data_IF_967941059946
#
_entry.id   IF_967941059946
#
_cell.length_a   1.000
_cell.length_b   1.000
_cell.length_c   1.000
_cell.angle_alpha   90.00
_cell.angle_beta   90.00
_cell.angle_gamma   90.00
#
_symmetry.space_group_name_H-M   'P 1'
#
loop_
_entity.id
_entity.type
_entity.pdbx_description
1 polymer ?
#
# COMPACT_ATOMS: atom_id res chain seq x y z
N UNK A 1 17.57 -6.57 18.20
CA UNK A 1 16.38 -6.06 17.45
C UNK A 1 15.47 -6.98 17.64
N UNK A 2 15.82 -8.11 16.71
CA UNK A 2 14.49 -8.85 16.51
C UNK A 2 13.63 -9.67 17.50
N UNK A 3 14.12 -9.80 19.00
CA UNK A 3 13.11 -9.62 20.01
C UNK A 3 12.15 -9.23 19.86
N UNK A 4 12.64 -7.33 19.78
CA UNK A 4 11.17 -6.46 20.11
C UNK A 4 10.32 -6.51 18.59
N UNK A 5 10.65 -6.83 17.86
CA UNK A 5 10.30 -6.73 16.56
C UNK A 5 8.84 -7.96 16.57
N UNK A 6 9.78 -8.96 17.08
CA UNK A 6 9.01 -10.28 17.36
C UNK A 6 7.36 -9.77 18.55
N UNK A 7 7.85 -9.72 19.35
CA UNK A 7 6.95 -8.73 20.74
C UNK A 7 5.79 -7.98 20.13
N UNK A 8 6.19 -7.19 19.22
CA UNK A 8 5.50 -5.99 18.24
C UNK A 8 4.44 -7.10 17.16
N UNK A 9 4.98 -7.75 16.29
CA UNK A 9 4.35 -8.56 15.73
C UNK A 9 3.32 -9.82 16.08
N UNK A 10 3.51 -9.67 17.17
CA UNK A 10 2.75 -10.43 18.12
C UNK A 10 1.74 -10.16 18.82
N UNK A 11 1.93 -8.81 19.15
CA UNK A 11 1.08 -8.28 19.59
C UNK A 11 -0.27 -7.83 18.76
N UNK A 12 0.38 -7.58 17.45
CA UNK A 12 -0.51 -6.84 16.14
C UNK A 12 -1.46 -7.84 15.68
N UNK A 13 -0.37 -9.35 15.30
CA UNK A 13 -1.37 -10.29 14.93
C UNK A 13 -2.69 -10.83 15.87
N UNK A 14 -2.96 -10.33 17.10
CA UNK A 14 -4.25 -10.58 17.94
C UNK A 14 -4.95 -9.65 18.09
N UNK A 15 -4.78 -8.67 17.42
CA UNK A 15 -5.79 -7.51 17.20
C UNK A 15 -6.60 -7.46 16.37
N UNK A 16 -7.88 -7.25 16.75
CA UNK A 16 -9.43 -7.32 15.92
C UNK A 16 -9.14 -6.52 15.06
N UNK A 17 -8.72 -5.76 14.84
CA UNK A 17 -8.62 -4.45 13.76
C UNK A 17 -7.52 -5.30 12.80
N UNK A 18 -6.49 -5.10 12.76
CA UNK A 18 -6.10 -5.86 11.53
C UNK A 18 -6.75 -7.06 11.03
N UNK A 19 -7.82 -7.90 11.67
CA UNK A 19 -8.21 -9.20 11.10
C UNK A 19 -9.05 -8.51 10.21
N UNK A 20 -9.99 -7.05 10.66
CA UNK A 20 -11.04 -7.05 9.81
C UNK A 20 -10.44 -6.35 8.97
N UNK A 21 -9.74 -5.58 8.93
CA UNK A 21 -8.60 -4.72 7.69
C UNK A 21 -8.26 -5.90 6.52
N UNK A 22 -7.57 -7.17 6.88
CA UNK A 22 -7.36 -8.52 6.23
C UNK A 22 -8.57 -8.62 5.44
N UNK A 23 -9.73 -8.80 6.07
CA UNK A 23 -10.80 -9.65 6.24
C UNK A 23 -11.91 -8.12 4.77
N UNK A 24 -11.44 -7.01 5.28
CA UNK A 24 -12.03 -5.81 4.68
C UNK A 24 -11.36 -5.98 3.08
N UNK A 25 -9.86 -5.84 2.87
CA UNK A 25 -9.10 -6.13 1.73
C UNK A 25 -9.68 -7.48 0.65
N UNK A 26 -10.11 -8.81 1.56
CA UNK A 26 -10.19 -10.13 0.74
C UNK A 26 -11.44 -9.93 0.43
N UNK A 27 -12.26 -9.26 0.95
CA UNK A 27 -13.92 -9.06 0.47
C UNK A 27 -13.87 -8.71 -0.84
N UNK A 28 -13.51 -7.28 -0.85
CA UNK A 28 -12.83 -6.05 -1.71
C UNK A 28 -12.39 -6.70 -3.07
N UNK A 29 -11.38 -7.68 -2.94
CA UNK A 29 -10.56 -8.04 -4.12
C UNK A 29 -12.02 -8.99 -4.59
N UNK A 30 -12.15 -10.06 -3.69
CA UNK A 30 -13.39 -11.16 -4.09
C UNK A 30 -14.54 -11.04 -4.82
N UNK A 31 -15.03 -9.80 -4.42
CA UNK A 31 -16.25 -8.59 -4.79
C UNK A 31 -15.37 -8.02 -6.42
N UNK A 32 -14.24 -7.73 -6.64
CA UNK A 32 -13.89 -7.37 -8.24
C UNK A 32 -13.90 -8.53 -8.58
N UNK A 33 -13.14 -10.05 -8.55
CA UNK A 33 -12.74 -11.02 -9.20
C UNK A 33 -14.63 -11.72 -9.09
N UNK A 34 -15.80 -11.45 -8.46
CA UNK A 34 -16.74 -11.53 -8.72
C UNK A 34 -17.44 -11.00 -10.15
N UNK A 35 -17.63 -9.67 -9.56
CA UNK A 35 -17.93 -8.58 -10.73
C UNK A 35 -17.69 -8.96 -12.35
N UNK A 36 -16.26 -9.05 -12.29
CA UNK A 36 -15.51 -9.44 -13.89
C UNK A 36 -15.79 -10.82 -13.99
N UNK A 37 -16.18 -11.57 -13.22
CA UNK A 37 -16.63 -12.92 -13.56
C UNK A 37 -17.71 -13.14 -13.86
N UNK A 38 -18.98 -12.39 -14.13
CA UNK A 38 -20.31 -12.23 -14.43
C UNK A 38 -19.99 -11.94 -15.95
N UNK A 39 -19.16 -10.91 -16.22
CA UNK A 39 -19.22 -10.19 -18.05
C UNK A 39 -17.65 -10.54 -18.16
N UNK A 40 -17.25 -11.52 -18.13
CA UNK A 40 -15.87 -11.86 -18.63
C UNK A 40 -15.25 -11.37 -19.91
N UNK A 41 -16.21 -11.51 -21.28
CA UNK A 41 -16.23 -11.28 -21.96
C UNK A 41 -16.13 -9.69 -22.57
N UNK A 42 -16.38 -8.40 -21.89
CA UNK A 42 -15.91 -6.85 -21.71
C UNK A 42 -15.02 -6.82 -22.10
N UNK A 43 -13.84 -7.49 -21.63
CA UNK A 43 -12.18 -6.90 -21.72
C UNK A 43 -11.67 -8.18 -21.83
N UNK A 44 -10.47 -8.06 -22.73
CA UNK A 44 -9.36 -9.43 -22.37
C UNK A 44 -8.66 -8.81 -21.08
N UNK A 45 -8.05 -10.15 -20.32
CA UNK A 45 -7.11 -9.94 -19.14
C UNK A 45 -6.11 -9.15 -19.51
N UNK A 46 -5.37 -9.16 -20.68
CA UNK A 46 -4.75 -8.74 -21.37
C UNK A 46 -4.87 -6.78 -21.52
N UNK A 47 -5.67 -6.69 -22.38
CA UNK A 47 -6.40 -5.07 -21.86
C UNK A 47 -6.97 -4.44 -20.84
N UNK A 48 -7.45 -5.04 -20.04
CA UNK A 48 -7.21 -5.18 -18.15
C UNK A 48 -5.92 -4.39 -17.74
N UNK A 49 -4.91 -5.50 -18.09
CA UNK A 49 -3.75 -5.16 -17.41
C UNK A 49 -2.81 -3.53 -18.10
N UNK A 50 -3.48 -3.59 -19.26
CA UNK A 50 -3.16 -2.31 -20.15
C UNK A 50 -3.72 -1.14 -19.74
N UNK A 51 -4.89 -1.39 -19.61
CA UNK A 51 -5.76 0.26 -19.24
C UNK A 51 -5.66 0.22 -17.78
N UNK A 52 -4.79 -0.57 -16.83
CA UNK A 52 -4.27 -0.60 -15.41
C UNK A 52 -5.62 -1.04 -14.90
N UNK A 53 -6.85 -1.49 -14.82
CA UNK A 53 -8.40 -1.94 -14.69
C UNK A 53 -7.51 -2.57 -12.95
N UNK A 54 -6.38 -2.98 -13.17
CA UNK A 54 -6.32 -4.22 -11.78
C UNK A 54 -5.64 -3.20 -10.90
N UNK A 55 -4.69 -3.03 -11.04
CA UNK A 55 -4.13 -1.20 -10.46
C UNK A 55 -5.22 -0.70 -9.91
N UNK A 56 -6.14 -0.40 -9.97
CA UNK A 56 -7.61 0.12 -9.74
C UNK A 56 -7.82 -0.90 -8.08
N UNK A 57 -8.06 -1.91 -8.10
CA UNK A 57 -8.21 -3.00 -7.56
C UNK A 57 -7.92 -2.65 -6.07
N UNK A 58 -5.90 -2.94 -6.37
CA UNK A 58 -4.84 -3.09 -5.74
C UNK A 58 -4.63 -1.66 -5.15
N UNK A 59 -5.12 -0.34 -5.67
CA UNK A 59 -4.88 0.68 -4.95
C UNK A 59 -6.01 0.49 -3.59
N UNK A 60 -6.54 0.57 -3.71
CA UNK A 60 -7.92 0.18 -2.57
C UNK A 60 -7.36 -0.78 -1.24
N UNK A 61 -6.55 -1.88 -1.45
CA UNK A 61 -6.04 -2.76 -0.48
C UNK A 61 -4.36 -1.92 -0.28
N UNK A 62 -4.20 -1.23 -1.08
CA UNK A 62 -2.84 -0.63 -0.58
C UNK A 62 -3.56 0.61 0.70
N UNK A 63 -4.40 1.54 0.49
CA UNK A 63 -5.27 2.04 1.19
C UNK A 63 -5.49 1.72 2.39
N UNK A 64 -6.10 0.91 2.36
CA UNK A 64 -6.28 -0.21 3.54
C UNK A 64 -4.97 -0.69 4.07
N UNK A 65 -3.52 -0.53 3.72
CA UNK A 65 -2.49 -1.18 4.50
C UNK A 65 -2.27 0.37 5.05
N UNK A 66 -2.62 1.26 4.55
CA UNK A 66 -1.87 2.45 5.30
C UNK A 66 -3.01 3.13 6.38
N UNK A 67 -4.44 2.27 6.34
CA UNK A 67 -5.12 2.73 7.42
C UNK A 67 -4.58 1.57 8.73
N UNK A 68 -4.26 0.06 8.35
CA UNK A 68 -3.90 -0.54 9.13
C UNK A 68 -2.52 -0.05 10.06
N UNK A 69 -1.36 0.31 9.12
CA UNK A 69 -0.45 1.12 9.81
C UNK A 69 -0.80 2.14 10.47
N UNK A 70 -1.75 3.30 10.53
CA UNK A 70 -2.12 4.28 11.44
C UNK A 70 -2.64 3.92 12.67
N UNK A 71 -3.65 2.66 12.83
CA UNK A 71 -4.48 2.12 13.70
C UNK A 71 -3.71 1.32 14.68
N UNK A 72 -2.56 0.86 13.84
CA UNK A 72 -1.47 -0.37 14.61
C UNK A 72 -0.71 0.88 15.65
N UNK A 73 -0.41 1.96 15.00
CA UNK A 73 0.49 2.84 15.71
C UNK A 73 -0.71 3.62 17.13
N UNK A 74 -1.66 4.15 16.38
CA UNK A 74 -2.00 5.01 17.45
C UNK A 74 -3.54 3.97 18.04
N UNK A 75 -3.74 2.74 18.21
CA UNK A 75 -4.01 1.90 18.99
C UNK A 75 -3.69 1.83 19.89
N UNK A 76 -2.02 1.96 20.38
CA UNK A 76 -1.36 1.36 21.48
C UNK A 76 -1.02 3.17 22.41
N UNK A 77 -1.67 4.12 21.56
CA UNK A 77 -1.51 5.16 22.40
C UNK A 77 -2.83 5.65 23.15
N UNK A 78 -3.97 5.07 22.71
CA UNK A 78 -5.24 5.05 23.02
C UNK A 78 -5.06 4.08 24.81
N UNK A 79 -4.42 3.26 24.79
CA UNK A 79 -4.65 1.84 25.88
C UNK A 79 -3.70 2.46 27.29
N UNK A 80 -3.10 3.16 26.49
CA UNK A 80 -2.24 3.81 28.33
C UNK A 80 -0.82 2.88 28.61
N UNK A 81 -0.22 2.17 27.83
CA UNK A 81 0.99 1.12 28.28
C UNK A 81 2.45 1.73 27.77
N UNK A 82 2.08 2.99 27.46
CA UNK A 82 3.46 4.15 27.14
C UNK A 82 3.93 4.45 28.54
N UNK A 83 3.09 4.62 29.32
CA UNK A 83 3.67 5.51 30.43
C UNK A 83 5.15 4.36 31.74
N UNK A 84 4.72 2.82 31.57
CA UNK A 84 5.05 1.99 31.76
C UNK A 84 7.27 1.69 31.38
N UNK A 85 6.63 2.35 30.00
CA UNK A 85 8.16 1.97 29.45
C UNK A 85 9.18 2.95 29.01
N UNK A 86 8.65 4.12 29.86
CA UNK A 86 9.81 5.27 29.49
C UNK A 86 10.39 5.69 30.14
N UNK A 87 10.96 4.75 31.17
CA UNK A 87 12.01 5.24 32.33
C UNK A 87 13.67 4.64 32.07
N UNK A 88 13.65 4.54 31.04
CA UNK A 88 14.63 4.00 30.76
C UNK A 88 15.47 4.59 28.71
N UNK A 89 15.96 5.52 29.47
CA UNK A 89 16.11 6.80 28.71
C UNK A 89 17.74 6.12 27.52
N UNK A 90 17.81 4.94 27.09
CA UNK A 90 18.43 4.90 25.62
C UNK A 90 17.54 3.82 24.48
N UNK A 91 16.43 3.84 24.45
CA UNK A 91 15.71 2.46 24.04
C UNK A 91 14.80 3.21 22.42
N UNK A 92 14.54 4.63 22.74
CA UNK A 92 13.67 4.91 22.19
C UNK A 92 13.45 5.28 20.66
N UNK A 93 14.65 5.44 20.33
CA UNK A 93 14.43 5.52 18.52
C UNK A 93 14.79 3.61 18.26
N UNK A 94 15.04 2.96 18.70
CA UNK A 94 14.86 1.22 18.52
C UNK A 94 13.41 0.94 18.74
N UNK A 95 12.34 1.53 19.55
CA UNK A 95 11.47 1.12 19.72
C UNK A 95 10.63 1.78 18.83
N UNK A 96 10.63 3.04 18.25
CA UNK A 96 10.61 3.93 16.83
C UNK A 96 10.07 2.84 15.60
N UNK A 97 11.43 2.58 15.11
CA UNK A 97 12.31 1.84 14.22
C UNK A 97 11.43 0.36 14.45
N UNK A 98 11.18 -0.18 15.26
CA UNK A 98 10.54 -1.66 15.43
C UNK A 98 9.39 -1.22 14.97
N UNK A 99 8.31 -0.46 16.02
CA UNK A 99 6.58 -0.31 15.45
C UNK A 99 6.48 0.10 13.74
N UNK A 100 7.46 0.46 13.20
CA UNK A 100 7.21 1.28 12.02
C UNK A 100 7.38 -0.23 11.05
N UNK A 101 8.96 -0.92 11.14
CA UNK A 101 9.24 -2.28 10.91
C UNK A 101 7.69 -3.36 10.84
N UNK A 102 7.40 -3.73 12.06
CA UNK A 102 6.11 -4.23 12.40
C UNK A 102 4.71 -4.31 11.67
N UNK A 103 4.54 -2.57 12.00
CA UNK A 103 3.64 -2.35 11.33
C UNK A 103 3.54 -2.60 9.23
N UNK A 104 4.49 -2.09 9.06
CA UNK A 104 5.06 -2.89 7.37
C UNK A 104 4.99 -4.33 7.18
N UNK A 105 5.50 -4.81 7.91
CA UNK A 105 5.80 -6.28 8.18
C UNK A 105 4.04 -6.99 8.17
N UNK A 106 3.44 -6.35 9.18
CA UNK A 106 1.95 -6.99 9.78
C UNK A 106 1.05 -6.63 8.52
N UNK A 107 0.99 -6.01 7.52
CA UNK A 107 -0.01 -6.48 6.45
C UNK A 107 0.63 -7.19 5.01
N UNK A 108 1.94 -7.25 5.18
CA UNK A 108 2.31 -8.28 4.13
C UNK A 108 1.26 -9.83 3.72
N UNK A 109 0.93 -10.58 4.76
CA UNK A 109 0.11 -11.77 4.41
C UNK A 109 -1.19 -11.47 4.27
N UNK A 110 -1.83 -10.53 4.27
CA UNK A 110 -3.33 -10.20 4.16
C UNK A 110 -3.24 -9.49 2.61
N UNK A 111 -2.14 -8.76 2.38
CA UNK A 111 -2.20 -8.29 0.76
C UNK A 111 -1.65 -9.15 0.38
N UNK A 112 -0.72 -9.91 0.10
CA UNK A 112 -0.06 -11.10 -0.05
C UNK A 112 -1.01 -11.78 -0.92
N UNK A 113 -2.28 -12.50 0.11
CA UNK A 113 -3.35 -13.20 -0.19
C UNK A 113 -4.23 -12.25 -0.78
N UNK A 114 -4.47 -10.97 -0.97
CA UNK A 114 -4.94 -10.12 -1.95
C UNK A 114 -4.86 -10.06 -2.81
N UNK A 115 -3.63 -9.54 -3.45
CA UNK A 115 -2.70 -10.16 -4.46
C UNK A 115 -2.96 -11.39 -5.28
N UNK A 116 -2.64 -12.60 -4.49
CA UNK A 116 -3.00 -13.61 -5.09
C UNK A 116 -4.37 -14.23 -5.56
N UNK A 117 -5.50 -13.75 -4.66
CA UNK A 117 -6.91 -13.59 -5.07
C UNK A 117 -7.32 -13.08 -6.44
N UNK A 118 -6.74 -11.93 -6.14
CA UNK A 118 -7.10 -11.12 -7.11
C UNK A 118 -6.26 -11.65 -8.76
N UNK A 119 -5.05 -12.32 -9.02
CA UNK A 119 -4.62 -12.62 -9.89
C UNK A 119 -4.70 -13.90 -10.49
N UNK A 120 -5.10 -15.18 -9.43
CA UNK A 120 -5.81 -15.93 -9.60
C UNK A 120 -6.79 -16.37 -10.21
N UNK A 121 -8.11 -15.65 -9.19
CA UNK A 121 -8.84 -15.13 -9.51
C UNK A 121 -9.63 -14.73 -10.97
N UNK A 122 -9.07 -13.48 -11.44
CA UNK A 122 -9.22 -12.96 -12.69
C UNK A 122 -8.30 -13.63 -13.63
N UNK A 123 -7.32 -14.49 -13.65
CA UNK A 123 -6.63 -15.03 -14.89
C UNK A 123 -7.49 -16.67 -14.89
N UNK A 124 -7.92 -16.90 -13.99
CA UNK A 124 -8.92 -18.19 -13.41
C UNK A 124 -10.69 -17.82 -14.39
N UNK A 125 -10.89 -16.80 -14.14
CA UNK A 125 -12.13 -16.52 -14.94
C UNK A 125 -12.12 -16.47 -16.28
N UNK A 126 -10.98 -15.22 -16.58
CA UNK A 126 -10.86 -15.48 -18.08
C UNK A 126 -10.08 -16.48 -18.93
N UNK A 127 -9.36 -17.41 -18.34
CA UNK A 127 -9.02 -18.67 -18.90
C UNK A 127 -10.05 -19.43 -19.22
N UNK A 128 -11.53 -19.84 -18.26
CA UNK A 128 -12.72 -20.63 -18.57
C UNK A 128 -13.14 -19.98 -20.02
N UNK A 129 -13.04 -18.30 -19.93
CA UNK A 129 -14.28 -17.83 -20.56
C UNK A 129 -13.14 -17.84 -22.18
N UNK A 130 -12.29 -18.21 -22.35
CA UNK A 130 -11.21 -18.48 -23.46
C UNK A 130 -10.80 -16.66 -23.77
N UNK A 131 -10.91 -16.22 -22.79
CA UNK A 131 -10.65 -14.45 -23.71
C UNK A 131 -9.16 -13.68 -22.89
N UNK A 132 -8.54 -14.95 -22.80
CA UNK A 132 -7.01 -13.75 -21.70
C UNK A 132 -6.02 -12.29 -22.88
N UNK A 133 -6.54 -12.56 -24.23
CA UNK A 133 -6.01 -11.64 -25.04
C UNK A 133 -4.15 -11.60 -25.61
N UNK A 134 -3.73 -13.34 -25.14
CA UNK A 134 -2.25 -13.16 -24.87
C UNK A 134 -1.85 -14.45 -24.84
N UNK A 135 -0.76 -14.71 -24.70
CA UNK A 135 -0.02 -16.10 -24.57
C UNK A 135 0.22 -16.00 -22.69
N UNK A 136 -0.32 -17.37 -22.10
CA UNK A 136 -0.36 -17.49 -20.63
C UNK A 136 1.02 -16.97 -20.00
N UNK A 137 1.87 -17.52 -20.42
CA UNK A 137 3.26 -16.91 -19.62
C UNK A 137 3.41 -15.82 -19.27
N UNK A 138 3.19 -14.82 -20.20
CA UNK A 138 3.27 -13.17 -20.39
C UNK A 138 2.40 -12.50 -19.36
N UNK A 139 1.00 -13.19 -19.53
CA UNK A 139 0.62 -12.88 -18.60
C UNK A 139 0.69 -12.78 -17.23
N UNK A 140 1.17 -14.50 -16.35
CA UNK A 140 1.71 -14.77 -14.97
C UNK A 140 2.31 -14.01 -14.73
N UNK A 141 3.84 -13.82 -15.67
CA UNK A 141 4.82 -12.79 -15.50
C UNK A 141 4.49 -11.61 -15.00
N UNK A 142 3.03 -10.55 -15.89
CA UNK A 142 2.84 -9.58 -15.57
C UNK A 142 2.38 -9.60 -14.35
N UNK A 143 1.48 -10.26 -14.20
CA UNK A 143 0.22 -10.55 -12.80
C UNK A 143 1.75 -10.64 -11.40
N UNK A 144 2.09 -11.63 -11.61
CA UNK A 144 3.51 -11.40 -10.77
C UNK A 144 4.15 -10.43 -10.38
N UNK A 145 4.58 -9.67 -11.54
CA UNK A 145 5.45 -8.30 -11.38
C UNK A 145 4.34 -7.27 -10.79
N UNK A 146 2.91 -7.50 -11.48
CA UNK A 146 2.40 -6.85 -10.61
C UNK A 146 2.11 -6.83 -8.98
N UNK A 147 1.80 -8.16 -9.10
CA UNK A 147 1.57 -8.54 -6.73
C UNK A 147 3.04 -7.90 -6.52
N UNK A 148 3.75 -8.05 -6.84
CA UNK A 148 5.27 -7.84 -5.94
C UNK A 148 5.33 -6.18 -5.87
N UNK A 149 4.94 -5.56 -7.41
CA UNK A 149 4.90 -4.05 -6.86
C UNK A 149 3.87 -3.59 -5.63
N UNK A 150 2.38 -4.15 -6.22
CA UNK A 150 1.31 -3.97 -4.91
C UNK A 150 1.83 -4.32 -3.48
N UNK A 151 3.20 -5.09 -3.16
CA UNK A 151 3.01 -5.47 -1.89
C UNK A 151 4.26 -4.61 -1.39
N UNK A 152 5.09 -4.35 -2.47
CA UNK A 152 6.08 -3.56 -2.02
C UNK A 152 5.21 -2.07 -1.62
N UNK A 153 4.48 -1.06 -2.28
CA UNK A 153 3.38 -0.29 -2.35
C UNK A 153 2.71 -0.53 -0.41
N UNK A 154 1.98 -1.34 -0.40
CA UNK A 154 1.05 -1.40 0.62
C UNK A 154 2.22 -1.51 1.90
N UNK A 155 3.64 -2.00 2.10
CA UNK A 155 4.31 -1.55 2.51
C UNK A 155 5.45 -0.69 3.56
N UNK A 156 5.14 0.01 1.87
CA UNK A 156 5.65 1.86 2.19
C UNK A 156 4.51 2.25 2.13
N UNK A 157 3.13 1.91 2.35
CA UNK A 157 1.67 2.82 2.51
C UNK A 157 1.90 2.53 4.14
N UNK A 158 1.33 1.53 4.23
CA UNK A 158 1.54 0.81 6.22
C UNK A 158 2.78 1.36 7.13
N UNK A 159 3.62 1.85 6.51
CA UNK A 159 4.90 2.51 7.34
C UNK A 159 4.70 3.69 7.36
N UNK A 160 4.17 4.32 6.16
CA UNK A 160 3.85 5.89 5.81
C UNK A 160 2.68 5.82 6.93
N UNK A 161 1.85 5.73 6.70
CA UNK A 161 0.33 5.68 8.03
C UNK A 161 1.10 5.14 9.31
N UNK A 162 1.58 4.70 9.77
CA UNK A 162 2.25 4.23 11.04
C UNK A 162 2.92 5.40 11.41
N UNK A 163 3.46 6.07 10.51
CA UNK A 163 4.87 7.17 10.90
C UNK A 163 3.11 8.69 11.09
N UNK A 164 2.45 9.06 10.12
CA UNK A 164 1.44 9.73 10.04
C UNK A 164 0.87 9.40 11.24
N UNK A 165 0.35 8.65 11.69
CA UNK A 165 -0.69 8.17 12.85
C UNK A 165 0.30 8.73 14.13
N UNK A 166 1.81 7.87 14.08
CA UNK A 166 2.40 8.84 15.39
C UNK A 166 2.54 10.26 15.28
N UNK A 167 2.93 11.21 14.21
CA UNK A 167 2.59 12.98 13.96
C UNK A 167 1.30 13.42 15.05
N UNK A 168 0.55 12.86 14.61
CA UNK A 168 -0.77 13.46 14.63
C UNK A 168 -1.20 13.16 15.73
N UNK A 169 -1.40 11.35 16.16
CA UNK A 169 -1.62 10.90 17.62
C UNK A 169 -3.36 10.71 17.44
N UNK A 170 -4.13 10.70 16.52
CA UNK A 170 -5.42 10.57 16.46
C UNK A 170 -5.71 10.08 14.84
N UNK A 171 -6.19 8.57 14.77
CA UNK A 171 -6.29 7.65 13.90
C UNK A 171 -7.17 8.95 12.96
N UNK A 172 -8.30 8.81 13.26
CA UNK A 172 -8.77 9.56 12.22
C UNK A 172 -8.93 11.39 11.37
N UNK A 173 -7.95 11.44 11.81
CA UNK A 173 -7.26 13.08 11.16
C UNK A 173 -6.06 12.32 10.36
N UNK A 174 -5.44 11.49 11.11
CA UNK A 174 -4.36 10.71 9.64
C UNK A 174 -5.53 9.82 9.02
N UNK A 175 -6.17 9.21 8.82
CA UNK A 175 -6.83 8.63 7.83
C UNK A 175 -8.13 10.11 6.92
N UNK A 176 -8.19 11.01 7.58
CA UNK A 176 -8.83 11.69 6.88
C UNK A 176 -8.02 12.74 6.11
N UNK A 177 -6.70 12.90 6.32
CA UNK A 177 -5.82 14.30 5.23
C UNK A 177 -5.41 12.85 4.80
N UNK A 178 -5.06 11.41 4.46
CA UNK A 178 -4.94 10.95 3.52
C UNK A 178 -6.57 10.69 2.11
N UNK A 179 -7.50 10.33 3.12
CA UNK A 179 -8.94 10.54 1.84
C UNK A 179 -8.82 12.42 1.55
N UNK A 180 -8.77 13.31 2.03
CA UNK A 180 -9.10 14.51 1.64
C UNK A 180 -7.56 14.50 0.51
N UNK A 181 -6.04 14.22 0.53
CA UNK A 181 -5.31 14.36 -0.13
C UNK A 181 -5.56 13.34 -1.51
N UNK A 182 -6.56 12.12 -1.28
CA UNK A 182 -6.97 11.42 -2.56
C UNK A 182 -8.00 12.09 -3.25
N UNK A 183 -8.66 12.71 -2.69
CA UNK A 183 -9.73 13.46 -3.52
C UNK A 183 -9.31 14.71 -3.95
N UNK A 184 -8.12 15.40 -3.43
CA UNK A 184 -7.66 16.71 -4.10
C UNK A 184 -6.71 15.91 -5.24
N UNK A 185 -6.30 15.11 -5.45
CA UNK A 185 -5.57 14.60 -6.61
C UNK A 185 -6.49 13.89 -7.34
N UNK A 186 -7.57 13.16 -7.41
CA UNK A 186 -8.40 13.40 -7.96
C UNK A 186 -9.11 14.31 -8.97
N UNK A 187 -9.59 15.66 -8.36
CA UNK A 187 -10.33 16.91 -8.93
C UNK A 187 -8.41 17.58 -9.64
N UNK A 188 -7.64 17.68 -9.25
CA UNK A 188 -6.80 17.90 -10.00
C UNK A 188 -5.88 17.45 -10.79
N UNK A 189 -5.60 15.97 -10.78
CA UNK A 189 -5.04 15.04 -12.19
C UNK A 189 -5.74 15.91 -13.14
N UNK A 190 -6.73 15.99 -13.47
CA UNK A 190 -7.80 16.12 -14.83
C UNK A 190 -7.21 17.31 -15.58
N UNK A 191 -7.03 18.26 -14.61
CA UNK A 191 -6.74 19.91 -14.95
C UNK A 191 -5.19 20.37 -14.58
N UNK A 192 -4.02 19.48 -13.87
CA UNK A 192 -2.48 19.16 -13.98
C UNK A 192 -1.79 19.30 -14.96
N UNK A 193 -1.03 20.30 -15.41
CA UNK A 193 -0.17 20.03 -16.54
C UNK A 193 0.67 19.02 -16.18
N UNK A 194 1.56 18.37 -17.09
CA UNK A 194 2.01 17.29 -17.47
C UNK A 194 3.34 17.37 -16.16
N UNK A 195 3.63 18.43 -16.35
CA UNK A 195 4.98 18.58 -15.05
C UNK A 195 4.33 18.26 -13.99
N UNK A 196 2.99 19.02 -13.25
CA UNK A 196 3.00 18.50 -12.05
C UNK A 196 1.92 17.13 -11.41
N UNK A 197 1.42 16.51 -12.69
CA UNK A 197 1.16 15.32 -12.73
C UNK A 197 2.32 14.03 -12.20
N UNK A 198 3.24 15.00 -12.67
CA UNK A 198 4.52 13.81 -12.50
C UNK A 198 4.84 13.91 -10.89
N UNK A 199 4.73 14.63 -9.87
CA UNK A 199 4.82 14.54 -8.69
C UNK A 199 3.66 14.40 -7.58
N UNK A 200 2.82 13.63 -8.50
CA UNK A 200 1.62 13.43 -7.98
C UNK A 200 1.44 12.26 -7.08
N UNK A 201 1.00 11.35 -5.78
CA UNK A 201 1.29 10.20 -5.84
C UNK A 201 0.30 8.98 -6.14
N UNK A 202 -0.20 9.84 -5.96
CA UNK A 202 -1.46 8.51 -6.61
C UNK A 202 -0.95 7.90 -7.98
N UNK A 203 -0.83 9.26 -8.88
CA UNK A 203 -0.48 9.06 -10.43
C UNK A 203 0.71 8.40 -10.41
N UNK A 204 1.51 8.52 -9.44
CA UNK A 204 2.79 7.41 -9.60
C UNK A 204 2.77 6.14 -8.69
N UNK A 205 2.20 5.96 -8.16
CA UNK A 205 1.64 4.63 -7.36
C UNK A 205 0.85 4.10 -8.61
N UNK A 206 0.06 4.36 -9.55
CA UNK A 206 -0.77 4.00 -10.70
C UNK A 206 0.34 3.21 -11.77
N UNK A 207 1.11 4.09 -12.12
CA UNK A 207 2.31 4.32 -12.54
C UNK A 207 3.62 3.66 -12.21
N UNK A 208 3.55 2.92 -11.19
CA UNK A 208 5.03 1.93 -10.49
C UNK A 208 4.32 0.62 -10.75
N UNK A 209 2.31 0.22 -10.21
CA UNK A 209 2.11 -0.62 -10.45
C UNK A 209 1.76 -1.07 -11.58
N UNK A 210 1.66 -0.58 -12.20
CA UNK A 210 1.39 -0.80 -14.52
C UNK A 210 3.14 -1.39 -14.53
N UNK A 211 3.86 -0.27 -14.04
CA UNK A 211 5.50 -0.65 -14.25
C UNK A 211 5.21 -0.75 -15.90
N UNK A 212 6.71 -1.03 -16.64
CA UNK A 212 7.20 -1.26 -17.85
C UNK A 212 6.02 -1.92 -18.81
N UNK A 213 4.74 -2.78 -18.34
CA UNK A 213 4.34 -3.26 -19.46
C UNK A 213 3.42 -3.01 -20.59
N UNK A 214 3.43 -0.75 -20.09
CA UNK A 214 3.04 -0.24 -21.22
C UNK A 214 4.19 -0.34 -22.59
N UNK A 215 5.38 -0.70 -22.66
CA UNK A 215 6.06 -0.77 -23.39
C UNK A 215 5.46 -1.06 -24.90
N UNK A 216 5.27 -0.14 -26.07
CA UNK A 216 5.45 -0.30 -27.19
C UNK A 216 7.08 -0.24 -27.20
N UNK A 217 7.76 -0.86 -28.42
CA UNK A 217 9.50 -1.36 -28.16
C UNK A 217 10.36 -0.40 -28.15
N UNK A 218 9.76 0.96 -28.46
CA UNK A 218 10.60 2.04 -28.82
C UNK A 218 11.07 3.44 -28.23
N UNK A 219 10.44 3.17 -27.20
CA UNK A 219 10.86 4.89 -25.86
C UNK A 219 11.32 4.40 -25.37
N UNK A 220 12.59 4.31 -24.25
CA UNK A 220 13.72 4.83 -23.26
C UNK A 220 12.47 5.67 -21.91
N UNK A 221 12.09 6.83 -22.63
CA UNK A 221 11.33 7.67 -21.56
C UNK A 221 10.30 6.83 -20.50
N UNK A 222 9.84 5.63 -20.87
CA UNK A 222 8.84 5.05 -19.82
C UNK A 222 9.60 4.61 -18.83
N UNK A 223 11.28 3.93 -18.92
CA UNK A 223 11.52 3.19 -17.87
C UNK A 223 12.14 4.51 -16.69
N UNK A 224 12.36 5.62 -17.14
CA UNK A 224 12.68 6.78 -16.32
C UNK A 224 11.47 7.04 -15.41
N UNK A 225 10.23 7.14 -16.17
CA UNK A 225 8.92 7.23 -15.25
C UNK A 225 8.75 6.28 -14.10
N UNK A 226 8.62 4.80 -14.44
CA UNK A 226 8.90 3.97 -13.35
C UNK A 226 9.77 4.06 -12.27
N UNK A 227 11.34 4.43 -12.85
CA UNK A 227 12.23 4.43 -11.57
C UNK A 227 11.71 6.31 -10.58
N UNK A 228 11.55 7.09 -11.60
CA UNK A 228 10.76 8.09 -10.93
C UNK A 228 9.73 7.65 -10.06
N UNK A 229 9.04 7.04 -10.48
CA UNK A 229 7.73 7.11 -9.38
C UNK A 229 7.80 5.37 -8.41
N UNK A 230 8.45 4.84 -8.52
CA UNK A 230 9.54 4.03 -7.13
C UNK A 230 10.36 4.90 -6.30
N UNK A 231 10.82 5.89 -6.61
CA UNK A 231 12.11 6.96 -5.78
C UNK A 231 11.27 7.60 -5.05
N UNK A 232 10.36 8.26 -5.79
CA UNK A 232 8.90 9.19 -5.24
C UNK A 232 8.49 9.03 -4.18
N UNK A 233 7.90 7.44 -4.38
CA UNK A 233 7.04 7.14 -2.86
C UNK A 233 7.76 6.74 -1.81
N UNK A 234 9.44 5.49 -2.44
CA UNK A 234 9.99 5.50 -1.48
C UNK A 234 10.43 6.58 -0.58
N UNK A 235 10.92 8.11 -1.04
CA UNK A 235 11.34 9.21 -0.64
C UNK A 235 10.49 9.60 -0.11
N UNK A 236 9.22 9.87 -0.50
CA UNK A 236 7.67 9.79 0.88
C UNK A 236 7.78 9.50 1.92
N UNK A 237 7.67 7.85 1.76
CA UNK A 237 7.66 7.02 3.06
C UNK A 237 8.64 7.60 3.95
N UNK A 238 10.37 7.96 3.34
CA UNK A 238 11.34 8.05 3.87
C UNK A 238 11.28 9.40 5.32
N UNK A 239 10.47 10.31 4.06
CA UNK A 239 10.74 11.76 4.49
C UNK A 239 9.72 11.16 5.86
N UNK A 240 8.00 10.87 5.51
CA UNK A 240 7.33 10.67 6.68
C UNK A 240 7.83 9.89 8.19
N UNK A 241 8.78 8.74 7.37
CA UNK A 241 9.33 8.09 9.21
C UNK A 241 10.33 8.91 9.62
N UNK A 242 10.90 10.10 9.11
CA UNK A 242 12.20 10.85 9.37
C UNK A 242 11.62 11.78 10.00
N UNK A 243 10.34 12.62 9.59
CA UNK A 243 9.61 13.26 10.79
C UNK A 243 8.81 13.01 11.64
N UNK A 244 8.17 11.96 11.07
CA UNK A 244 7.74 10.77 12.78
C UNK A 244 8.82 10.74 13.88
N UNK A 245 9.60 10.20 13.66
CA UNK A 245 10.80 10.13 14.42
C UNK A 245 11.43 11.55 15.11
N UNK A 246 11.43 12.63 14.49
CA UNK A 246 11.87 13.87 15.57
C UNK A 246 10.19 14.42 16.04
N UNK A 247 9.29 14.42 15.67
CA UNK A 247 8.37 14.82 16.50
C UNK A 247 7.99 13.83 17.60
N UNK A 248 8.64 12.58 17.65
CA UNK A 248 8.39 11.65 18.89
C UNK A 248 9.68 12.04 19.46
N UNK A 249 10.81 12.20 18.90
CA UNK A 249 11.20 12.66 20.31
C UNK A 249 11.36 13.76 20.74
N UNK A 250 10.58 14.69 20.18
CA UNK A 250 10.36 16.35 20.82
C UNK A 250 9.28 16.23 22.04
N UNK A 251 7.98 15.35 21.98
CA UNK A 251 6.88 15.14 22.64
C UNK A 251 7.30 14.78 23.76
N UNK A 252 8.32 13.65 24.07
CA UNK A 252 8.38 12.90 25.05
C UNK A 252 9.41 13.78 26.42
N UNK A 253 9.54 15.14 25.75
CA UNK A 253 10.50 16.21 26.63
C UNK A 253 9.51 16.77 27.63
N UNK A 254 8.05 17.19 27.34
CA UNK A 254 7.53 18.20 27.74
C UNK A 254 5.97 16.62 28.82
#
# INVERSE_FOLDING_TARGET
>A
MMGLLWAELRRFAVRPAIRWIAVGMLAHVALAVAVTAFEPEAFTLAAMLEQGQISFYAMTSVFLAYVAGVLLVTGTAAQGGTRTLLTVEPRRGRVYWSKLAAAGLAVVPGIAAACALLGFGMYGAHARAGVLGGPPSDLVEALTWCGVRVVALAVSAAVGGAAVGLLVGRWWIAVGLATVWFLAEEQVAPSASSGVRGWLPFTNADTWVRGTQAVLPDHGFLADAYLHSGLLLLGITVVLALLGRVVFERRDVR
#
